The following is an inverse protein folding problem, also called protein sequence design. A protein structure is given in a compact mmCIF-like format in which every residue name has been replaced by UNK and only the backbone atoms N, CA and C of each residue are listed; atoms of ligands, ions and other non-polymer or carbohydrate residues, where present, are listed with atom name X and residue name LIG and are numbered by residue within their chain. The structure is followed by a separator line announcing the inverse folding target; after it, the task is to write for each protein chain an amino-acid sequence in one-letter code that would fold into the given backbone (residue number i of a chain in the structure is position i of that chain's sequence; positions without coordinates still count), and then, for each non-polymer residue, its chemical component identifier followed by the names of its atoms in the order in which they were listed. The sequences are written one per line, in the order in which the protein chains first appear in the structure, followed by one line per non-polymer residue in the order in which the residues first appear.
data_IF_662366501646
#
_entry.id   IF_662366501646
#
_cell.length_a   1.000
_cell.length_b   1.000
_cell.length_c   1.000
_cell.angle_alpha   90.00
_cell.angle_beta   90.00
_cell.angle_gamma   90.00
#
_symmetry.space_group_name_H-M   'P 1'
#
loop_
_entity.id
_entity.type
_entity.pdbx_description
1 polymer ?
#
# COMPACT_ATOMS: atom_id res chain seq x y z
N UNK A 1 34.93 18.06 1.43
CA UNK A 1 35.65 19.15 2.52
C UNK A 1 35.00 19.00 3.79
N UNK A 2 36.24 18.89 4.30
CA UNK A 2 35.05 18.23 5.77
C UNK A 2 35.41 19.34 6.64
N UNK A 3 34.31 19.65 7.21
CA UNK A 3 33.45 21.07 7.97
C UNK A 3 34.24 20.54 9.68
N UNK A 4 35.03 21.86 9.43
CA UNK A 4 36.05 22.45 10.68
C UNK A 4 34.61 22.19 11.92
N UNK A 5 34.54 21.08 13.07
CA UNK A 5 33.58 21.93 14.02
C UNK A 5 34.25 22.99 15.02
N UNK A 6 33.38 23.73 15.13
CA UNK A 6 34.04 25.32 15.85
C UNK A 6 34.79 24.58 16.92
N UNK A 7 35.63 24.86 17.76
CA UNK A 7 36.50 24.50 18.89
C UNK A 7 35.39 25.82 19.76
N UNK A 8 35.58 24.91 20.57
CA UNK A 8 34.51 25.34 22.03
C UNK A 8 35.05 26.35 22.78
N UNK A 9 34.43 27.98 22.53
CA UNK A 9 34.92 29.00 23.09
C UNK A 9 35.50 28.68 24.38
N UNK A 10 36.64 29.41 25.10
CA UNK A 10 37.53 29.42 26.05
C UNK A 10 37.02 29.85 27.30
N UNK A 11 36.94 29.56 29.07
CA UNK A 11 36.23 30.00 29.48
C UNK A 11 35.91 31.71 30.28
N UNK A 12 37.12 32.71 29.64
CA UNK A 12 37.26 33.83 29.27
C UNK A 12 36.47 34.44 28.67
N UNK A 13 36.52 33.56 27.65
CA UNK A 13 35.42 34.41 26.25
C UNK A 13 33.74 34.02 27.14
N UNK A 14 33.50 33.26 27.72
CA UNK A 14 31.70 32.89 28.32
C UNK A 14 31.78 34.15 29.30
N UNK A 15 32.72 33.89 29.86
CA UNK A 15 32.75 34.82 31.12
C UNK A 15 32.15 36.48 30.45
N UNK A 16 33.42 37.20 29.40
CA UNK A 16 33.07 38.08 29.14
C UNK A 16 31.43 38.37 28.60
N UNK A 17 31.36 37.56 27.78
CA UNK A 17 30.12 36.99 27.48
C UNK A 17 28.98 37.42 28.02
N UNK A 18 29.36 36.42 29.05
CA UNK A 18 28.00 37.30 30.30
C UNK A 18 28.06 37.96 30.79
N UNK A 19 29.37 39.07 30.95
CA UNK A 19 28.87 39.91 31.85
C UNK A 19 28.48 41.41 30.43
N UNK A 20 28.81 41.18 29.38
CA UNK A 20 28.35 42.18 28.14
C UNK A 20 26.97 41.78 28.55
N UNK A 21 26.36 40.63 28.73
CA UNK A 21 24.51 40.34 28.33
C UNK A 21 24.05 41.11 29.25
N UNK A 22 24.58 40.91 30.88
CA UNK A 22 24.21 41.60 32.11
C UNK A 22 24.13 43.24 31.95
N UNK A 23 25.51 43.64 31.03
CA UNK A 23 24.94 45.19 30.62
C UNK A 23 24.04 46.01 29.82
N UNK A 24 23.49 44.42 29.02
CA UNK A 24 22.43 45.25 28.07
C UNK A 24 21.71 44.92 28.63
N UNK A 25 21.28 44.22 30.14
CA UNK A 25 19.64 43.65 30.63
C UNK A 25 19.28 42.41 29.57
N UNK A 26 19.76 41.39 28.61
CA UNK A 26 19.54 40.31 28.35
C UNK A 26 20.24 38.64 29.38
N UNK A 27 19.80 37.65 29.25
CA UNK A 27 20.04 36.75 29.74
C UNK A 27 19.94 35.77 28.21
N UNK A 28 20.88 34.37 28.89
CA UNK A 28 21.19 34.06 28.25
C UNK A 28 20.10 32.76 27.70
N UNK A 29 18.93 32.63 28.30
CA UNK A 29 17.83 32.41 27.54
C UNK A 29 17.10 33.56 26.94
N UNK A 30 17.28 35.01 27.10
CA UNK A 30 16.83 35.79 25.89
C UNK A 30 17.47 35.50 24.66
N UNK A 31 18.73 35.22 24.38
CA UNK A 31 20.11 34.82 23.39
C UNK A 31 19.21 33.65 22.66
N UNK A 32 19.13 32.56 23.62
CA UNK A 32 18.18 31.52 23.03
C UNK A 32 17.02 31.09 22.84
N UNK A 33 15.92 32.18 23.05
CA UNK A 33 14.35 32.70 22.40
C UNK A 33 14.77 33.14 21.33
N UNK A 34 15.97 33.81 20.64
CA UNK A 34 15.74 34.50 19.35
C UNK A 34 15.88 33.56 18.76
N UNK A 35 14.41 33.27 17.70
CA UNK A 35 14.56 32.76 16.59
C UNK A 35 15.82 32.86 15.44
N UNK A 36 16.23 31.34 15.51
CA UNK A 36 17.77 31.25 14.40
C UNK A 36 17.11 31.48 13.19
N UNK A 37 17.90 32.40 12.59
CA UNK A 37 17.74 32.31 10.99
C UNK A 37 17.01 30.82 10.89
N UNK A 38 16.23 30.42 10.25
CA UNK A 38 15.04 29.54 9.45
C UNK A 38 15.92 29.77 7.81
N UNK A 39 16.05 28.35 6.96
CA UNK A 39 16.50 28.09 5.78
C UNK A 39 15.44 29.45 5.26
N UNK A 40 15.82 29.73 3.73
CA UNK A 40 14.61 30.47 3.28
C UNK A 40 13.91 29.44 2.73
N UNK A 41 12.21 29.20 2.87
CA UNK A 41 11.63 28.49 2.91
C UNK A 41 10.99 28.45 1.26
N UNK A 42 11.15 27.13 0.48
CA UNK A 42 10.82 27.26 -0.70
C UNK A 42 9.62 27.45 -1.19
N UNK A 43 9.46 27.39 -2.72
CA UNK A 43 8.68 27.22 -3.53
C UNK A 43 7.63 25.64 -3.29
N UNK A 44 6.68 25.94 -3.97
CA UNK A 44 6.13 24.17 -4.24
C UNK A 44 7.02 23.84 -5.54
N UNK A 45 7.33 24.77 -6.46
CA UNK A 45 8.00 24.01 -7.17
C UNK A 45 9.58 23.57 -7.33
N UNK A 46 10.44 24.27 -6.35
CA UNK A 46 11.39 23.87 -5.94
C UNK A 46 10.99 22.70 -5.09
N UNK A 47 10.24 22.84 -3.91
CA UNK A 47 10.66 21.67 -3.20
C UNK A 47 9.75 20.17 -3.48
N UNK A 48 8.62 20.42 -4.44
CA UNK A 48 7.91 18.99 -4.91
C UNK A 48 9.02 17.38 -5.26
N UNK A 49 10.18 18.43 -6.99
CA UNK A 49 10.75 17.19 -6.64
C UNK A 49 11.81 17.35 -5.59
N UNK A 50 12.21 17.70 -4.87
CA UNK A 50 13.05 16.68 -3.42
C UNK A 50 12.27 15.70 -2.79
N UNK A 51 11.10 16.15 -2.71
CA UNK A 51 10.12 15.20 -1.58
C UNK A 51 9.84 13.64 -2.71
N UNK A 52 9.80 14.20 -4.01
CA UNK A 52 9.40 13.20 -5.26
C UNK A 52 10.44 11.96 -4.67
N UNK A 53 11.43 12.77 -4.99
CA UNK A 53 12.56 12.12 -5.02
C UNK A 53 13.22 11.09 -3.79
N UNK A 54 12.81 12.08 -2.68
CA UNK A 54 13.37 10.89 -1.45
C UNK A 54 11.89 9.78 -0.78
N UNK A 55 10.98 9.93 -1.93
CA UNK A 55 9.80 9.25 -1.19
C UNK A 55 9.68 7.39 -2.11
N UNK A 56 9.41 6.28 -1.21
CA UNK A 56 9.41 5.11 -2.44
C UNK A 56 8.49 5.59 -3.49
N UNK A 57 9.01 4.62 -4.73
CA UNK A 57 8.13 4.61 -6.01
C UNK A 57 6.37 4.21 -5.52
N UNK A 58 6.12 3.35 -4.77
CA UNK A 58 4.86 3.50 -4.12
C UNK A 58 3.90 4.19 -4.13
N UNK A 59 4.71 5.64 -3.00
CA UNK A 59 4.31 7.18 -2.77
C UNK A 59 4.15 7.91 -3.62
N UNK A 60 5.29 7.55 -4.23
CA UNK A 60 5.31 8.34 -5.89
C UNK A 60 4.28 8.37 -6.80
N UNK A 61 4.05 7.28 -6.99
CA UNK A 61 2.85 6.82 -7.75
C UNK A 61 0.95 7.19 -7.36
N UNK A 62 1.20 6.68 -5.73
CA UNK A 62 0.14 7.28 -5.55
C UNK A 62 -0.03 8.96 -5.29
N UNK A 63 1.39 9.94 -5.02
CA UNK A 63 0.72 11.33 -4.58
C UNK A 63 1.18 11.75 -5.71
N UNK A 64 1.90 11.38 -6.95
CA UNK A 64 2.54 12.28 -7.85
C UNK A 64 1.41 13.24 -8.74
N UNK A 65 0.36 12.51 -9.32
CA UNK A 65 -1.01 13.48 -9.85
C UNK A 65 -1.48 14.17 -8.98
N UNK A 66 -1.09 13.78 -7.20
CA UNK A 66 -1.90 15.47 -6.48
C UNK A 66 -0.55 16.46 -6.78
N UNK A 67 0.41 16.17 -6.69
CA UNK A 67 1.24 16.88 -6.77
C UNK A 67 1.70 17.88 -7.65
N UNK A 68 1.47 17.13 -8.70
CA UNK A 68 1.02 18.00 -10.22
C UNK A 68 -0.01 19.06 -10.12
N UNK A 69 -1.24 18.50 -9.65
CA UNK A 69 -1.77 19.64 -9.30
C UNK A 69 -1.95 20.60 -8.58
N UNK A 70 -0.83 20.41 -7.41
CA UNK A 70 -0.16 21.56 -6.49
C UNK A 70 0.64 22.48 -7.11
N UNK A 71 1.37 21.72 -7.58
CA UNK A 71 2.20 22.54 -8.57
C UNK A 71 1.23 23.50 -10.03
N UNK A 72 0.27 22.99 -10.48
CA UNK A 72 -0.57 23.89 -10.89
C UNK A 72 -1.13 24.59 -10.84
N UNK A 73 -1.65 24.85 -9.38
CA UNK A 73 -2.15 25.65 -8.55
C UNK A 73 -1.29 26.74 -7.86
N UNK A 74 -0.20 26.62 -7.26
CA UNK A 74 0.79 26.63 -6.12
C UNK A 74 1.97 26.96 -6.46
N UNK A 75 2.68 26.55 -7.94
CA UNK A 75 4.29 26.18 -8.07
C UNK A 75 4.93 27.14 -8.18
N UNK A 76 4.52 28.85 -8.10
CA UNK A 76 5.43 29.70 -7.51
C UNK A 76 4.79 30.10 -6.14
N UNK A 77 4.15 29.58 -5.65
CA UNK A 77 3.95 29.90 -3.88
C UNK A 77 4.97 29.23 -2.98
N UNK A 78 5.28 29.95 -2.24
CA UNK A 78 5.99 29.90 -1.09
C UNK A 78 5.26 28.37 -0.39
N UNK A 79 5.85 27.75 0.61
CA UNK A 79 5.43 26.17 1.20
C UNK A 79 4.53 27.13 2.89
N UNK A 80 4.98 27.91 2.96
CA UNK A 80 4.38 28.77 4.01
C UNK A 80 2.84 30.24 3.92
N UNK A 81 2.99 30.11 2.81
CA UNK A 81 2.00 30.86 2.17
C UNK A 81 0.38 30.30 2.32
N UNK A 82 0.39 28.83 2.24
CA UNK A 82 -0.96 28.52 1.80
C UNK A 82 -1.58 28.28 3.39
N UNK A 83 -2.83 29.03 3.50
CA UNK A 83 -3.72 28.80 4.54
C UNK A 83 -4.36 27.31 4.60
N UNK A 84 -4.62 26.47 5.48
CA UNK A 84 -6.28 25.75 5.74
C UNK A 84 -7.32 26.09 5.01
N UNK A 85 -7.76 26.91 4.84
CA UNK A 85 -9.15 27.54 4.22
C UNK A 85 -8.86 27.29 2.39
N UNK A 86 -7.59 27.67 1.90
CA UNK A 86 -7.21 27.28 0.53
C UNK A 86 -7.30 25.86 0.47
N UNK A 87 -6.57 25.22 1.41
CA UNK A 87 -6.21 23.97 1.08
C UNK A 87 -7.67 23.10 1.42
N UNK A 88 -8.70 23.78 1.64
CA UNK A 88 -10.66 23.19 1.40
C UNK A 88 -10.60 23.70 0.05
N UNK A 89 -10.05 24.64 -0.17
CA UNK A 89 -10.45 24.60 -1.24
C UNK A 89 -10.23 24.26 -2.50
N UNK A 90 -9.15 24.05 -2.40
CA UNK A 90 -8.36 22.96 -3.64
C UNK A 90 -8.96 21.90 -3.34
N UNK A 91 -9.31 21.26 -2.31
CA UNK A 91 -9.60 20.01 -2.06
C UNK A 91 -11.18 19.79 -2.59
N UNK A 92 -11.83 21.09 -2.76
CA UNK A 92 -13.07 21.48 -3.08
C UNK A 92 -13.19 20.81 -4.91
N UNK A 93 -12.32 21.85 -5.45
CA UNK A 93 -11.71 21.85 -6.62
C UNK A 93 -11.24 20.53 -7.14
N UNK A 94 -10.34 19.93 -6.63
CA UNK A 94 -10.08 18.42 -6.90
C UNK A 94 -11.47 17.25 -6.95
N UNK A 95 -12.22 17.55 -5.62
CA UNK A 95 -13.39 17.00 -6.37
C UNK A 95 -14.32 17.00 -7.45
N UNK A 96 -14.40 18.02 -7.88
CA UNK A 96 -15.13 18.74 -9.13
C UNK A 96 -14.19 17.94 -10.08
N UNK A 97 -13.10 18.45 -10.44
CA UNK A 97 -12.53 18.15 -11.68
C UNK A 97 -11.72 16.71 -11.83
N UNK A 98 -11.93 15.61 -10.98
CA UNK A 98 -11.86 14.36 -10.55
C UNK A 98 -12.34 13.31 -11.80
N UNK A 99 -11.34 13.06 -12.82
CA UNK A 99 -12.44 11.50 -14.26
C UNK A 99 -13.19 11.12 -12.95
N UNK A 100 -14.37 10.66 -13.35
CA UNK A 100 -15.49 9.78 -13.45
C UNK A 100 -15.44 8.72 -12.82
N UNK A 101 -14.67 8.17 -12.00
CA UNK A 101 -14.38 6.64 -12.40
C UNK A 101 -15.63 5.73 -11.57
N UNK A 102 -15.99 4.65 -11.76
CA UNK A 102 -16.99 4.02 -11.13
C UNK A 102 -16.71 3.60 -9.50
N UNK A 103 -15.35 4.07 -9.38
CA UNK A 103 -15.37 4.16 -7.61
C UNK A 103 -14.69 5.16 -6.88
N UNK A 104 -14.96 6.44 -7.81
CA UNK A 104 -14.74 7.52 -7.14
C UNK A 104 -15.26 8.31 -6.20
N UNK A 105 -16.29 7.75 -5.96
CA UNK A 105 -17.24 7.66 -4.53
C UNK A 105 -17.46 9.45 -4.39
N UNK A 106 -18.21 10.09 -5.34
CA UNK A 106 -18.06 11.49 -5.45
C UNK A 106 -17.13 12.48 -5.03
N UNK A 107 -15.36 11.99 -5.98
CA UNK A 107 -14.25 12.51 -5.91
C UNK A 107 -13.70 12.53 -4.61
N UNK A 108 -14.37 12.11 -3.21
CA UNK A 108 -14.12 11.62 -2.08
C UNK A 108 -12.96 11.41 -1.75
N UNK A 109 -12.40 10.03 -2.29
CA UNK A 109 -10.66 9.57 -2.20
C UNK A 109 -10.29 10.34 -2.63
N UNK A 110 -10.41 11.65 -3.94
CA UNK A 110 -9.18 12.28 -4.49
C UNK A 110 -9.02 13.12 -3.79
N UNK A 111 -9.59 14.01 -2.98
CA UNK A 111 -9.94 14.78 -1.61
C UNK A 111 -8.92 13.84 -0.48
N UNK A 112 -9.44 13.03 -0.08
CA UNK A 112 -8.15 12.23 0.66
C UNK A 112 -6.76 11.88 0.22
N UNK A 113 -6.54 11.54 -0.79
CA UNK A 113 -5.53 11.50 -1.11
C UNK A 113 -4.98 12.84 -1.18
N UNK A 114 -5.45 13.98 -2.06
CA UNK A 114 -4.57 14.78 -1.74
C UNK A 114 -4.51 15.61 -0.53
N UNK A 115 -4.96 15.67 0.45
CA UNK A 115 -4.70 15.97 1.93
C UNK A 115 -3.12 15.00 2.13
N UNK A 116 -3.49 13.59 2.45
CA UNK A 116 -2.22 12.76 2.31
C UNK A 116 -1.30 13.02 1.42
N UNK A 117 -1.44 13.67 0.62
CA UNK A 117 -0.21 14.45 -0.17
C UNK A 117 0.53 15.19 0.12
N UNK A 118 -0.40 16.33 0.53
CA UNK A 118 0.00 17.55 1.52
C UNK A 118 0.62 17.27 2.53
N UNK A 119 0.04 16.71 3.17
CA UNK A 119 0.58 16.26 5.01
C UNK A 119 2.28 15.62 4.68
N UNK A 120 2.01 14.82 3.74
CA UNK A 120 3.39 14.09 3.00
C UNK A 120 4.66 15.23 2.80
N UNK A 121 4.21 16.22 1.89
CA UNK A 121 4.98 17.04 1.78
C UNK A 121 5.34 18.05 2.92
N UNK A 122 4.57 18.61 3.74
CA UNK A 122 4.64 19.46 4.91
C UNK A 122 5.25 18.35 6.22
N UNK A 123 5.01 17.35 6.26
CA UNK A 123 5.45 16.41 7.34
C UNK A 123 7.32 17.09 6.99
N UNK A 124 7.69 16.58 5.66
CA UNK A 124 8.78 16.20 5.27
C UNK A 124 9.82 17.69 5.08
N UNK A 125 8.97 19.05 4.84
CA UNK A 125 9.09 20.55 5.07
C UNK A 125 9.40 20.64 6.74
N UNK A 126 8.54 19.97 7.78
CA UNK A 126 9.20 20.21 8.90
C UNK A 126 10.53 19.86 9.82
N UNK A 127 10.21 18.01 8.64
CA UNK A 127 11.39 17.57 9.13
C UNK A 127 13.18 18.26 8.46
N UNK A 128 12.83 18.82 7.43
CA UNK A 128 14.42 19.12 6.97
C UNK A 128 14.20 20.70 7.47
N UNK A 129 13.41 21.52 8.51
CA UNK A 129 13.44 22.26 9.47
C UNK A 129 13.17 23.80 8.49
N UNK A 130 12.42 23.61 6.96
CA UNK A 130 11.91 24.83 6.66
C UNK A 130 10.77 25.20 6.95
N UNK A 131 10.30 24.80 7.89
CA UNK A 131 8.61 25.27 8.12
C UNK A 131 8.93 25.04 9.72
N UNK A 132 7.58 25.10 10.81
CA UNK A 132 7.35 25.20 12.25
C UNK A 132 6.22 24.38 12.22
N UNK A 133 6.38 23.17 12.91
CA UNK A 133 5.38 22.05 13.09
C UNK A 133 4.22 22.90 13.48
N UNK A 134 4.23 24.04 13.89
CA UNK A 134 2.74 24.69 14.07
C UNK A 134 2.35 25.66 12.46
N UNK A 135 3.29 25.67 12.26
CA UNK A 135 2.77 26.17 10.94
C UNK A 135 2.07 25.52 9.73
N UNK A 136 2.60 24.33 9.79
CA UNK A 136 1.90 23.49 8.93
C UNK A 136 0.36 23.20 8.84
N UNK A 137 0.24 23.69 7.75
CA UNK A 137 -1.14 24.34 7.86
C UNK A 137 -2.29 22.14 7.11
N UNK A 138 -1.52 21.72 6.74
CA UNK A 138 -2.26 20.71 6.08
C UNK A 138 -2.37 19.76 7.51
N UNK A 139 -2.01 19.74 8.62
CA UNK A 139 -2.56 19.19 9.84
C UNK A 139 -3.62 19.99 10.56
N UNK A 140 -3.72 20.92 10.26
CA UNK A 140 -5.47 21.48 10.73
C UNK A 140 -6.41 21.47 9.48
N UNK A 141 -6.09 20.75 8.66
CA UNK A 141 -7.08 20.25 7.60
C UNK A 141 -7.40 18.74 7.76
N UNK A 142 -8.53 18.25 8.61
CA UNK A 142 -9.34 16.96 8.54
C UNK A 142 -9.42 16.18 7.05
N UNK A 143 -9.00 14.90 6.81
CA UNK A 143 -8.90 14.49 5.98
C UNK A 143 -10.67 13.99 5.86
N UNK A 144 -11.33 13.86 4.66
CA UNK A 144 -12.83 13.32 4.46
C UNK A 144 -12.71 12.15 5.51
N UNK A 145 -13.78 11.81 5.98
CA UNK A 145 -14.02 10.44 6.86
C UNK A 145 -14.01 9.12 5.61
N UNK A 146 -13.59 8.76 5.81
CA UNK A 146 -13.54 7.35 5.08
C UNK A 146 -14.85 6.74 5.11
N UNK A 147 -15.77 6.62 4.12
CA UNK A 147 -17.28 6.11 4.17
C UNK A 147 -16.66 4.05 4.28
N UNK A 148 -17.51 3.87 5.02
CA UNK A 148 -17.84 2.08 4.95
C UNK A 148 -17.72 1.90 3.91
N UNK A 149 -16.79 0.45 3.68
CA UNK A 149 -16.49 -0.39 2.36
C UNK A 149 -18.19 -1.01 1.92
N UNK A 150 -18.59 -0.72 0.66
CA UNK A 150 -19.69 -1.24 0.44
C UNK A 150 -19.74 -2.93 -0.22
N UNK A 151 -18.16 -3.21 -0.18
CA UNK A 151 -17.92 -4.59 -0.34
C UNK A 151 -18.53 -5.70 0.53
N UNK A 152 -18.74 -6.66 -0.11
CA UNK A 152 -19.61 -8.13 0.53
C UNK A 152 -18.77 -9.36 0.22
N UNK A 153 -18.95 -10.24 0.58
CA UNK A 153 -18.83 -11.48 0.38
C UNK A 153 -19.34 -12.22 -1.07
N UNK A 154 -18.72 -12.71 -1.50
CA UNK A 154 -19.47 -13.00 -3.16
C UNK A 154 -20.15 -14.78 -2.39
N UNK A 155 -21.26 -14.68 -3.29
CA UNK A 155 -21.82 -16.19 -2.88
C UNK A 155 -21.07 -16.82 -4.04
N UNK A 156 -20.87 -18.73 -3.42
CA UNK A 156 -19.83 -19.35 -4.21
C UNK A 156 -20.62 -19.53 -5.70
N UNK A 157 -21.84 -19.36 -5.72
CA UNK A 157 -22.22 -19.38 -7.14
C UNK A 157 -21.65 -18.42 -8.28
N UNK A 158 -21.79 -17.02 -7.65
CA UNK A 158 -20.86 -15.92 -8.41
C UNK A 158 -19.68 -15.70 -8.61
N UNK A 159 -18.72 -17.08 -7.89
CA UNK A 159 -17.46 -17.04 -7.98
C UNK A 159 -17.16 -17.53 -9.35
N UNK A 160 -18.23 -18.94 -8.94
CA UNK A 160 -18.20 -20.30 -10.32
C UNK A 160 -18.25 -19.70 -11.27
N UNK A 161 -19.46 -18.29 -11.63
CA UNK A 161 -19.95 -17.53 -13.20
C UNK A 161 -18.41 -17.04 -13.44
N UNK A 162 -17.63 -16.16 -12.37
CA UNK A 162 -16.24 -15.43 -13.06
C UNK A 162 -15.68 -16.34 -13.21
N UNK A 163 -15.41 -17.74 -12.60
CA UNK A 163 -14.21 -18.62 -13.22
C UNK A 163 -15.14 -19.19 -14.46
N UNK A 164 -16.29 -19.84 -14.38
CA UNK A 164 -16.51 -20.39 -15.63
C UNK A 164 -15.91 -19.42 -17.28
N UNK A 165 -16.38 -17.88 -16.49
CA UNK A 165 -16.48 -16.64 -17.98
C UNK A 165 -14.43 -16.80 -18.51
N UNK A 166 -13.77 -16.78 -17.20
CA UNK A 166 -12.33 -16.88 -17.24
C UNK A 166 -11.74 -18.02 -18.20
N UNK A 167 -12.31 -19.18 -18.04
CA UNK A 167 -11.73 -20.54 -18.52
C UNK A 167 -12.87 -20.65 -19.86
N UNK A 168 -13.50 -20.28 -20.05
CA UNK A 168 -14.21 -19.90 -21.48
C UNK A 168 -14.29 -18.97 -22.25
N UNK A 169 -13.32 -17.92 -22.22
CA UNK A 169 -13.45 -16.44 -22.91
C UNK A 169 -12.05 -16.29 -23.16
N UNK A 170 -11.32 -15.21 -23.97
CA UNK A 170 -10.20 -14.90 -23.88
C UNK A 170 -9.18 -15.29 -24.53
N UNK A 171 -7.86 -14.53 -24.85
CA UNK A 171 -6.53 -15.45 -25.68
C UNK A 171 -6.11 -16.34 -24.88
N UNK A 172 -6.12 -16.15 -23.60
CA UNK A 172 -5.68 -17.46 -22.61
C UNK A 172 -6.07 -17.76 -21.43
N UNK A 173 -7.13 -18.28 -21.33
CA UNK A 173 -8.13 -18.86 -20.46
C UNK A 173 -7.15 -20.08 -19.72
N UNK A 174 -6.39 -20.30 -19.44
CA UNK A 174 -5.24 -21.36 -18.57
C UNK A 174 -4.65 -20.50 -17.44
N UNK A 175 -3.89 -19.24 -18.42
CA UNK A 175 -3.58 -18.12 -17.14
C UNK A 175 -4.67 -17.69 -16.58
N UNK A 176 -5.64 -17.47 -17.11
CA UNK A 176 -7.02 -16.50 -16.45
C UNK A 176 -7.21 -16.94 -15.19
N UNK A 177 -7.26 -18.62 -15.34
CA UNK A 177 -7.80 -19.29 -14.50
C UNK A 177 -7.35 -19.84 -14.15
N UNK A 178 -5.72 -19.98 -14.06
CA UNK A 178 -4.69 -20.38 -13.05
C UNK A 178 -4.63 -19.10 -12.07
N UNK A 179 -4.32 -17.76 -12.31
CA UNK A 179 -3.92 -16.74 -11.36
C UNK A 179 -5.23 -16.17 -10.81
N UNK A 180 -6.36 -16.66 -11.30
CA UNK A 180 -7.60 -16.48 -10.56
C UNK A 180 -7.84 -17.29 -9.42
N UNK A 181 -7.68 -19.06 -9.50
CA UNK A 181 -7.37 -19.94 -8.73
C UNK A 181 -6.39 -19.54 -7.57
N UNK A 182 -4.99 -18.92 -8.04
CA UNK A 182 -3.83 -18.84 -7.10
C UNK A 182 -4.48 -17.24 -6.09
N UNK A 183 -5.77 -16.20 -6.72
CA UNK A 183 -5.83 -15.36 -5.98
C UNK A 183 -6.61 -15.88 -4.46
N UNK A 184 -8.06 -16.94 -5.21
CA UNK A 184 -8.69 -17.80 -4.28
C UNK A 184 -8.08 -18.33 -3.41
N UNK A 185 -7.18 -19.21 -3.70
CA UNK A 185 -6.82 -20.10 -2.64
C UNK A 185 -5.70 -19.61 -1.73
N UNK A 186 -4.83 -18.68 -1.73
CA UNK A 186 -4.09 -18.00 -1.17
C UNK A 186 -4.61 -16.41 -0.94
N UNK A 187 -5.62 -15.70 -0.61
CA UNK A 187 -6.69 -14.18 -1.14
C UNK A 187 -4.69 -13.10 -0.86
N UNK A 188 -3.92 -13.47 -1.72
CA UNK A 188 -2.60 -12.36 -2.22
C UNK A 188 -3.07 -11.53 -2.60
N UNK A 189 -2.17 -10.10 -2.17
CA UNK A 189 -2.36 -8.97 -3.20
C UNK A 189 -2.03 -9.31 -4.27
N UNK A 190 -2.03 -8.38 -5.53
CA UNK A 190 -2.24 -8.49 -6.50
C UNK A 190 -0.48 -8.71 -7.13
N UNK A 191 0.38 -7.83 -6.41
CA UNK A 191 1.57 -7.37 -6.22
C UNK A 191 2.13 -9.01 -5.82
N UNK A 192 1.84 -9.75 -4.81
CA UNK A 192 2.39 -10.84 -4.41
C UNK A 192 2.17 -11.61 -5.63
N UNK A 193 1.50 -11.44 -6.21
CA UNK A 193 0.76 -12.47 -7.35
C UNK A 193 2.07 -12.31 -8.87
N UNK A 194 2.04 -11.20 -8.94
CA UNK A 194 2.88 -10.38 -9.93
C UNK A 194 4.80 -10.50 -9.31
N UNK A 195 4.58 -10.75 -8.39
CA UNK A 195 6.35 -11.32 -8.02
C UNK A 195 6.74 -12.31 -7.45
N UNK A 196 5.38 -13.32 -7.76
CA UNK A 196 5.99 -14.81 -7.21
C UNK A 196 6.99 -15.31 -8.53
N UNK A 197 7.63 -16.36 -8.04
CA UNK A 197 8.80 -16.62 -9.23
C UNK A 197 8.75 -18.48 -9.02
N UNK A 198 9.38 -19.11 -9.69
CA UNK A 198 9.68 -20.06 -9.61
C UNK A 198 10.17 -20.72 -8.49
N UNK A 199 11.60 -19.70 -8.10
CA UNK A 199 12.31 -20.36 -6.89
C UNK A 199 11.30 -20.07 -5.77
N UNK A 200 9.94 -19.64 -5.57
CA UNK A 200 9.31 -19.61 -4.48
C UNK A 200 8.60 -20.38 -4.16
N UNK A 201 8.50 -21.48 -4.63
CA UNK A 201 7.63 -22.65 -4.91
C UNK A 201 8.44 -24.03 -3.71
N UNK A 202 7.33 -24.16 -2.94
CA UNK A 202 7.86 -25.72 -2.16
C UNK A 202 7.02 -26.75 -2.88
N UNK A 203 7.23 -27.25 -3.56
CA UNK A 203 6.54 -28.36 -3.72
C UNK A 203 6.36 -29.55 -2.88
N UNK A 204 6.89 -29.83 -2.07
CA UNK A 204 6.71 -30.87 -0.75
C UNK A 204 5.97 -30.76 0.55
N UNK A 205 6.18 -29.27 0.07
CA UNK A 205 5.20 -28.77 1.62
C UNK A 205 4.25 -27.84 0.86
N UNK A 206 3.90 -28.24 -0.26
CA UNK A 206 2.90 -26.91 -1.24
C UNK A 206 2.67 -25.95 -0.73
N UNK A 207 3.54 -25.25 -0.28
CA UNK A 207 3.87 -23.64 -0.05
C UNK A 207 4.51 -22.82 -1.35
N UNK A 208 3.83 -21.71 -1.06
CA UNK A 208 4.19 -20.48 -2.07
C UNK A 208 4.77 -19.28 -0.96
N UNK A 209 6.33 -18.96 -1.32
CA UNK A 209 6.10 -17.77 -0.66
C UNK A 209 6.05 -16.46 -1.07
N UNK A 210 5.75 -15.41 -0.85
CA UNK A 210 4.76 -14.26 -1.28
C UNK A 210 5.58 -12.96 -0.59
N UNK A 211 5.52 -12.02 -1.61
CA UNK A 211 6.35 -10.95 -1.15
C UNK A 211 5.22 -9.97 -1.18
N UNK A 212 5.07 -8.80 -0.22
CA UNK A 212 3.80 -8.21 -0.54
C UNK A 212 4.06 -6.53 -0.22
N UNK A 213 3.26 -6.03 -0.34
CA UNK A 213 3.42 -4.62 -0.19
C UNK A 213 4.15 -4.31 1.64
N UNK A 214 5.00 -3.47 1.64
CA UNK A 214 5.17 -3.18 3.23
C UNK A 214 6.27 -3.84 3.45
N UNK A 215 7.25 -4.74 2.54
CA UNK A 215 7.77 -5.62 2.34
C UNK A 215 7.53 -6.80 3.49
N UNK A 216 6.54 -6.89 3.64
CA UNK A 216 5.42 -8.53 4.11
C UNK A 216 6.25 -9.47 3.36
N UNK A 217 6.78 -10.30 3.68
CA UNK A 217 7.34 -11.60 3.34
C UNK A 217 6.61 -12.66 3.99
N UNK A 218 5.94 -14.15 3.52
CA UNK A 218 5.16 -14.94 4.34
C UNK A 218 5.42 -16.01 3.00
N UNK A 219 4.99 -16.99 3.99
CA UNK A 219 4.47 -18.83 3.42
C UNK A 219 3.36 -19.16 3.29
N UNK A 220 2.56 -19.01 2.43
CA UNK A 220 1.15 -19.23 1.98
C UNK A 220 0.94 -21.01 1.52
N UNK A 221 -0.23 -21.80 2.17
CA UNK A 221 -0.18 -22.68 1.67
C UNK A 221 -0.95 -22.71 0.47
N UNK A 222 -0.99 -23.76 -0.79
CA UNK A 222 -1.88 -23.98 -1.96
C UNK A 222 -1.66 -25.19 -1.80
N UNK A 223 -3.40 -25.41 -2.59
CA UNK A 223 -4.02 -27.10 -2.70
C UNK A 223 -2.53 -27.97 -3.90
N UNK A 224 -2.12 -28.98 -3.73
CA UNK A 224 -1.38 -29.86 -4.47
C UNK A 224 -2.21 -29.73 -5.98
N UNK A 225 -3.20 -29.38 -6.43
CA UNK A 225 -3.62 -29.35 -7.69
C UNK A 225 -2.73 -27.95 -8.23
N UNK A 226 -3.04 -26.39 -7.60
CA UNK A 226 -2.32 -25.47 -7.50
C UNK A 226 -0.69 -25.34 -7.51
N UNK A 227 -0.42 -25.78 -7.03
CA UNK A 227 0.79 -26.38 -7.05
C UNK A 227 1.08 -26.87 -8.08
N UNK A 228 1.11 -27.82 -8.86
CA UNK A 228 1.28 -28.44 -9.77
C UNK A 228 0.96 -27.62 -11.57
N UNK A 229 -0.18 -27.06 -11.45
CA UNK A 229 -0.24 -25.87 -12.51
C UNK A 229 0.46 -25.21 -12.08
N UNK A 230 1.05 -24.36 -10.97
CA UNK A 230 1.95 -23.14 -10.90
C UNK A 230 3.45 -23.71 -11.65
N UNK A 231 3.78 -24.89 -11.42
CA UNK A 231 5.12 -25.83 -11.71
C UNK A 231 5.40 -25.59 -13.38
N UNK A 232 3.84 -26.36 -13.88
CA UNK A 232 3.69 -26.40 -15.44
C UNK A 232 3.78 -25.13 -16.34
N UNK A 233 2.75 -24.57 -15.55
CA UNK A 233 3.01 -22.93 -16.29
C UNK A 233 4.02 -22.33 -16.37
N UNK A 234 5.11 -22.45 -15.21
CA UNK A 234 6.60 -21.83 -14.94
C UNK A 234 7.45 -22.97 -16.11
N UNK A 235 7.36 -24.09 -16.43
CA UNK A 235 7.90 -24.97 -17.22
C UNK A 235 7.39 -24.36 -18.55
N UNK A 236 6.14 -24.35 -19.30
CA UNK A 236 5.84 -24.53 -20.59
C UNK A 236 6.31 -22.99 -21.03
N UNK A 237 5.95 -21.99 -20.19
CA UNK A 237 6.20 -20.53 -20.13
C UNK A 237 7.51 -19.66 -20.49
N UNK A 238 8.72 -20.84 -19.52
CA UNK A 238 9.99 -20.51 -19.85
C UNK A 238 10.01 -19.54 -18.74
N UNK A 239 9.82 -19.54 -17.52
CA UNK A 239 10.10 -19.08 -16.20
C UNK A 239 11.09 -18.96 -16.10
N UNK A 240 12.01 -17.80 -15.77
CA UNK A 240 13.58 -18.20 -15.35
C UNK A 240 13.20 -18.20 -13.71
N UNK A 241 14.28 -19.18 -13.22
CA UNK A 241 14.16 -19.13 -11.15
C UNK A 241 13.62 -17.85 -10.89
N UNK A 242 14.57 -16.70 -10.86
CA UNK A 242 14.37 -15.58 -10.33
C UNK A 242 13.33 -14.85 -11.10
N UNK A 243 12.94 -14.80 -12.01
CA UNK A 243 11.50 -14.32 -12.98
C UNK A 243 10.74 -14.31 -12.79
N UNK A 244 9.68 -13.98 -12.67
CA UNK A 244 8.41 -13.72 -12.71
C UNK A 244 7.88 -14.91 -13.30
N UNK A 245 7.22 -16.00 -12.05
CA UNK A 245 6.21 -16.76 -12.61
C UNK A 245 5.33 -16.70 -13.88
N UNK A 246 4.21 -15.87 -13.59
CA UNK A 246 2.79 -15.60 -14.35
C UNK A 246 3.61 -15.06 -15.52
N UNK A 247 3.55 -15.61 -16.95
CA UNK A 247 3.60 -15.28 -18.00
C UNK A 247 3.05 -15.46 -19.31
N UNK A 248 2.60 -14.47 -20.16
CA UNK A 248 1.92 -14.95 -21.57
C UNK A 248 2.13 -15.49 -22.62
N UNK A 249 1.72 -16.41 -23.20
CA UNK A 249 2.37 -17.50 -23.99
C UNK A 249 3.54 -17.32 -24.78
N UNK A 250 4.02 -16.05 -24.94
CA UNK A 250 4.99 -15.77 -26.01
C UNK A 250 5.72 -15.56 -24.64
N UNK A 251 6.37 -16.25 -22.86
CA UNK A 251 7.21 -15.96 -22.42
C UNK A 251 7.19 -14.62 -21.83
N UNK A 252 6.61 -13.31 -22.26
CA UNK A 252 6.77 -11.99 -20.97
C UNK A 252 6.10 -12.61 -20.43
N UNK A 253 6.23 -11.55 -19.14
CA UNK A 253 5.89 -11.54 -17.95
C UNK A 253 4.86 -10.65 -17.88
N UNK A 254 3.79 -11.65 -17.06
CA UNK A 254 2.29 -10.48 -17.30
C UNK A 254 2.56 -9.05 -16.09
N UNK A 255 1.61 -8.19 -16.92
CA UNK A 255 1.28 -7.02 -15.65
C UNK A 255 0.20 -6.93 -15.36
N UNK A 256 -0.21 -5.63 -14.55
CA UNK A 256 -1.45 -5.47 -13.22
C UNK A 256 -2.61 -5.03 -14.88
N UNK A 257 -1.79 -4.47 -16.36
CA UNK A 257 -3.34 -4.78 -17.47
C UNK A 257 -3.91 -5.95 -17.49
N UNK A 258 -2.90 -6.97 -17.55
CA UNK A 258 -3.68 -8.21 -17.83
C UNK A 258 -5.39 -8.44 -16.87
N UNK A 259 -4.54 -8.35 -15.52
CA UNK A 259 -5.68 -8.04 -14.56
C UNK A 259 -7.09 -7.01 -15.18
N UNK A 260 -6.50 -5.61 -15.54
CA UNK A 260 -7.56 -4.80 -16.03
C UNK A 260 -8.24 -5.38 -17.23
N UNK A 261 -7.52 -6.03 -18.30
CA UNK A 261 -8.37 -6.56 -19.48
C UNK A 261 -9.48 -8.18 -18.84
N UNK A 262 -8.72 -9.04 -18.14
CA UNK A 262 -9.75 -9.88 -17.86
C UNK A 262 -10.79 -9.15 -16.89
N UNK A 263 -10.66 -8.50 -15.78
CA UNK A 263 -12.17 -7.81 -15.15
C UNK A 263 -13.31 -7.20 -16.08
N UNK A 264 -12.02 -6.03 -17.15
CA UNK A 264 -13.18 -5.64 -17.98
C UNK A 264 -13.90 -6.50 -19.31
N UNK A 265 -13.07 -7.86 -19.59
CA UNK A 265 -13.88 -9.13 -20.25
C UNK A 265 -14.94 -9.41 -19.20
N UNK A 266 -14.73 -10.03 -18.38
CA UNK A 266 -15.78 -10.75 -17.46
C UNK A 266 -16.87 -9.91 -16.94
N UNK A 267 -16.73 -8.39 -17.08
CA UNK A 267 -17.89 -7.47 -17.05
C UNK A 267 -18.65 -7.18 -18.05
N UNK A 268 -17.93 -7.47 -19.25
CA UNK A 268 -18.91 -7.41 -20.72
C UNK A 268 -20.05 -9.06 -20.31
N UNK A 269 -19.57 -9.92 -20.26
CA UNK A 269 -20.42 -11.06 -20.05
C UNK A 269 -21.30 -10.88 -18.68
N UNK A 270 -21.19 -10.78 -17.29
CA UNK A 270 -21.55 -10.65 -16.34
C UNK A 270 -21.30 -9.05 -16.40
N UNK A 271 -22.65 -7.87 -16.58
CA UNK A 271 -23.19 -7.07 -16.09
C UNK A 271 -23.08 -6.73 -14.86
N UNK A 272 -23.35 -7.20 -13.66
CA UNK A 272 -23.65 -7.34 -12.67
C UNK A 272 -21.86 -7.13 -11.72
N UNK A 273 -20.94 -7.85 -12.63
CA UNK A 273 -19.34 -7.67 -12.30
C UNK A 273 -18.74 -6.00 -12.63
N UNK A 274 -19.44 -5.49 -13.73
CA UNK A 274 -19.66 -4.51 -14.24
C UNK A 274 -19.76 -3.06 -13.18
N UNK A 275 -20.83 -3.47 -12.73
CA UNK A 275 -22.14 -2.79 -11.98
C UNK A 275 -21.32 -1.98 -10.40
N UNK A 276 -20.90 -3.35 -10.15
CA UNK A 276 -20.73 -3.67 -8.75
C UNK A 276 -19.05 -2.78 -8.36
N UNK A 277 -18.18 -3.39 -9.98
CA UNK A 277 -17.07 -3.09 -10.05
C UNK A 277 -16.60 -3.87 -9.32
N UNK A 278 -16.67 -5.06 -9.81
CA UNK A 278 -15.75 -6.30 -8.72
C UNK A 278 -14.23 -6.55 -9.24
N UNK A 279 -13.19 -7.01 -8.97
CA UNK A 279 -11.76 -7.02 -9.19
C UNK A 279 -11.20 -8.47 -8.13
N UNK A 280 -10.11 -8.39 -8.26
CA UNK A 280 -8.95 -9.38 -7.53
C UNK A 280 -9.34 -9.09 -5.95
N UNK A 281 -9.33 -7.62 -5.84
CA UNK A 281 -9.63 -7.82 -4.35
C UNK A 281 -10.82 -7.80 -3.73
N UNK A 282 -11.84 -8.04 -4.31
CA UNK A 282 -13.08 -8.83 -3.89
C UNK A 282 -13.32 -10.19 -3.95
N UNK A 283 -12.49 -10.85 -4.90
CA UNK A 283 -11.42 -12.33 -4.39
C UNK A 283 -11.48 -12.48 -2.48
N UNK A 284 -10.44 -11.41 -2.74
CA UNK A 284 -9.64 -11.38 -1.31
C UNK A 284 -10.47 -11.23 -0.62
N UNK A 285 -11.43 -10.35 -0.26
CA UNK A 285 -12.45 -10.02 0.54
C UNK A 285 -13.36 -11.23 0.95
N UNK A 286 -13.75 -11.77 -0.13
CA UNK A 286 -14.97 -13.25 0.33
C UNK A 286 -13.85 -14.11 0.77
N UNK A 287 -12.58 -14.65 0.11
CA UNK A 287 -12.35 -15.59 0.96
C UNK A 287 -11.74 -15.34 2.23
N UNK A 288 -11.19 -14.06 2.76
CA UNK A 288 -11.12 -13.94 4.24
C UNK A 288 -12.15 -13.47 4.71
N UNK A 289 -12.96 -13.02 4.37
CA UNK A 289 -14.35 -13.51 5.06
C UNK A 289 -15.38 -14.95 5.01
N UNK A 290 -14.97 -15.93 4.43
CA UNK A 290 -14.91 -17.31 4.44
C UNK A 290 -14.29 -17.55 5.66
N UNK A 291 -12.60 -17.45 5.81
CA UNK A 291 -11.42 -17.67 6.28
C UNK A 291 -11.73 -17.57 8.02
N UNK A 292 -12.48 -16.06 7.86
CA UNK A 292 -12.48 -15.94 9.61
C UNK A 292 -14.17 -16.26 9.75
N UNK A 293 -14.97 -16.62 9.00
CA UNK A 293 -16.12 -17.04 9.34
C UNK A 293 -15.93 -18.58 10.64
N UNK A 294 -15.16 -19.43 9.36
CA UNK A 294 -15.20 -20.22 9.75
C UNK A 294 -14.15 -21.08 10.81
N UNK A 295 -12.74 -20.03 10.55
CA UNK A 295 -11.66 -20.87 11.73
C UNK A 295 -11.43 -19.56 12.51
N UNK A 296 -12.29 -18.33 12.57
CA UNK A 296 -11.55 -17.76 13.27
C UNK A 296 -10.72 -16.28 12.84
N UNK A 297 -10.65 -15.01 13.75
CA UNK A 297 -10.39 -13.73 13.00
C UNK A 297 -8.04 -13.74 12.79
N UNK A 298 -8.50 -14.86 13.92
CA UNK A 298 -6.38 -14.69 13.74
C UNK A 298 -5.91 -15.82 13.29
N UNK A 299 -6.47 -16.96 12.56
CA UNK A 299 -6.57 -17.74 11.31
C UNK A 299 -6.71 -17.01 10.09
N UNK A 300 -7.89 -16.07 9.44
CA UNK A 300 -8.00 -14.99 8.72
C UNK A 300 -6.91 -13.79 8.74
N UNK A 301 -6.34 -13.22 9.85
CA UNK A 301 -5.40 -12.37 9.85
C UNK A 301 -4.07 -12.80 9.40
N UNK A 302 -3.52 -14.07 9.89
CA UNK A 302 -2.49 -14.59 9.63
C UNK A 302 -2.32 -15.26 7.50
N UNK A 303 -3.87 -16.38 7.64
CA UNK A 303 -4.14 -15.99 6.08
C UNK A 303 -3.65 -14.72 4.98
N UNK A 304 -4.30 -13.85 5.70
CA UNK A 304 -4.18 -12.18 4.98
C UNK A 304 -2.84 -11.37 4.95
N UNK A 305 -1.72 -11.96 5.72
CA UNK A 305 -0.31 -11.44 5.60
C UNK A 305 -0.88 -10.59 6.28
N UNK A 306 -1.50 -10.00 7.43
CA UNK A 306 -1.14 -8.76 7.88
C UNK A 306 -0.28 -8.92 9.36
N UNK A 307 0.52 -7.91 9.52
CA UNK A 307 1.67 -7.76 10.60
C UNK A 307 0.85 -7.00 11.42
N UNK A 308 1.65 -7.26 12.66
CA UNK A 308 1.02 -6.24 13.81
C UNK A 308 1.67 -5.11 13.98
N UNK A 309 1.19 -4.16 12.82
CA UNK A 309 2.62 -2.96 12.80
C UNK A 309 1.15 -1.57 12.84
N UNK A 310 0.71 -1.49 14.47
CA UNK A 310 0.24 -0.37 14.38
C UNK A 310 -1.35 -0.71 15.04
N UNK A 311 -1.37 -0.55 16.59
CA UNK A 311 -2.76 -0.58 17.66
C UNK A 311 -3.62 -1.44 17.77
N UNK A 312 -2.83 -2.98 17.59
CA UNK A 312 -3.11 -4.07 18.49
C UNK A 312 -2.57 -4.10 19.56
N UNK A 313 -3.38 -3.81 21.07
CA UNK A 313 -2.56 -4.24 22.35
C UNK A 313 -1.70 -5.12 22.28
N UNK A 314 -1.02 -5.67 23.67
CA UNK A 314 0.24 -6.55 23.59
C UNK A 314 -0.99 -8.17 23.66
N UNK A 315 -1.95 -8.29 23.62
CA UNK A 315 -3.08 -9.60 23.60
C UNK A 315 -3.03 -9.77 21.58
N UNK A 316 -2.65 -9.37 21.31
CA UNK A 316 -2.47 -9.86 19.46
C UNK A 316 -1.35 -10.37 19.22
N UNK A 317 -0.24 -10.32 20.11
CA UNK A 317 0.86 -10.49 19.81
C UNK A 317 1.09 -12.11 20.17
N UNK A 318 0.24 -12.88 21.16
CA UNK A 318 0.24 -14.18 21.48
C UNK A 318 -0.65 -15.18 21.10
N UNK A 319 -1.40 -14.30 19.69
CA UNK A 319 -2.57 -15.43 19.27
C UNK A 319 -2.13 -15.12 17.40
N UNK A 320 -0.58 -15.26 17.09
CA UNK A 320 -0.61 -16.27 15.25
C UNK A 320 -0.99 -17.74 15.39
N UNK A 321 -1.87 -17.63 14.17
CA UNK A 321 -2.19 -19.24 13.84
C UNK A 321 -0.83 -19.65 13.12
N UNK A 322 -0.70 -20.79 13.19
CA UNK A 322 0.26 -21.83 12.77
C UNK A 322 0.26 -21.81 11.07
N UNK A 323 1.30 -22.39 10.31
CA UNK A 323 1.06 -22.61 8.60
C UNK A 323 -0.18 -24.06 8.93
N UNK A 324 -0.12 -24.62 9.96
CA UNK A 324 -0.83 -26.13 9.73
C UNK A 324 -2.27 -25.52 10.04
N UNK A 325 -2.57 -24.62 10.34
CA UNK A 325 -4.27 -23.84 10.99
C UNK A 325 -4.58 -23.50 9.69
N UNK A 326 -3.63 -22.45 8.80
CA UNK A 326 -3.53 -21.87 7.73
C UNK A 326 -3.94 -22.88 6.52
N UNK A 327 -3.09 -24.21 6.50
CA UNK A 327 -3.56 -25.62 5.81
C UNK A 327 -4.75 -26.10 5.40
N UNK A 328 -5.22 -25.97 7.14
CA UNK A 328 -6.38 -26.45 7.39
C UNK A 328 -7.26 -25.80 7.06
N UNK A 329 -7.26 -24.59 6.96
CA UNK A 329 -8.44 -23.51 6.47
C UNK A 329 -8.40 -23.90 4.98
N UNK A 330 -7.36 -23.29 4.13
CA UNK A 330 -7.03 -24.19 2.80
C UNK A 330 -8.03 -25.47 2.49
N UNK A 331 -7.25 -26.48 2.32
CA UNK A 331 -8.11 -28.05 2.51
C UNK A 331 -9.84 -27.77 2.83
N UNK A 332 -9.87 -27.04 3.70
CA UNK A 332 -11.72 -27.17 3.83
C UNK A 332 -12.61 -25.59 2.67
N UNK A 333 -11.15 -25.19 2.57
CA UNK A 333 -11.82 -24.17 1.15
C UNK A 333 -11.77 -24.73 0.10
N UNK A 334 -10.38 -25.46 -0.46
CA UNK A 334 -10.26 -26.53 -1.76
C UNK A 334 -11.32 -27.75 -2.08
N UNK A 335 -11.70 -28.28 -0.94
CA UNK A 335 -11.61 -29.72 -0.54
C UNK A 335 -10.54 -30.82 -1.11
N UNK A 336 -9.59 -30.46 -1.29
CA UNK A 336 -8.32 -30.61 -1.69
C UNK A 336 -7.67 -31.02 -0.38
N UNK A 337 -6.90 -32.09 0.53
CA UNK A 337 -6.20 -32.51 1.42
C UNK A 337 -4.89 -32.00 1.58
N UNK A 338 -4.13 -31.23 2.10
CA UNK A 338 -3.19 -30.46 2.15
C UNK A 338 -1.69 -30.89 3.25
N UNK A 339 -1.00 -31.47 2.65
CA UNK A 339 0.48 -32.16 3.47
C UNK A 339 0.80 -31.23 4.98
N UNK A 340 0.81 -30.27 4.73
CA UNK A 340 0.87 -29.54 6.54
C UNK A 340 -0.66 -29.45 7.47
N UNK A 341 -1.97 -29.88 6.83
CA UNK A 341 -2.97 -29.72 7.20
C UNK A 341 -3.10 -31.41 8.41
N UNK A 342 -2.44 -31.14 9.62
CA UNK A 342 -2.82 -32.10 10.52
C UNK A 342 -4.13 -32.85 10.60
N UNK A 343 -4.33 -34.16 10.50
CA UNK A 343 -5.33 -34.84 10.79
C UNK A 343 -5.54 -35.11 12.97
N UNK A 344 -5.05 -34.31 13.50
CA UNK A 344 -4.99 -34.64 14.47
C UNK A 344 -6.22 -33.57 15.26
N UNK A 345 -7.06 -34.02 15.36
CA UNK A 345 -8.21 -33.06 15.75
C UNK A 345 -8.58 -32.30 17.48
N UNK A 346 -8.97 -31.22 17.04
CA UNK A 346 -9.29 -30.32 18.48
C UNK A 346 -10.56 -30.91 19.11
#
# INVERSE_FOLDING_TARGET
MTAVRPEAPGQAVVEAALVLLDRIGLTPADLAAVPQPRKPVPTFAEYVPVVSAAVSAGTRRAYGSYWNRILDQWGDRRLDEPTPSEIRQLMAYVKTHVVARRNARGGRSAQEHLVAALRCLYQRAVDDGLIAEADNPARKVAKPRRLPTTRRALPDTRLAEINEIAATTGDDPELDTLFLRLHTETACRRGGALALRPGDLDPDQCLVLLREKGETVRWQPVSPTLMGRLIEHGQERHAPPDGQLLRYADGRPITHRRYDHLWTRIGRHLPWVAAQGISTHWIRHTILTWVERNFGYSVAHAYAGHTDGGEGGATSTYVRASLAEIAASLAALTGESHPLATTEGW
#
